data_IF_273991739659
#
_entry.id   IF_273991739659
#
_cell.length_a   1.000
_cell.length_b   1.000
_cell.length_c   1.000
_cell.angle_alpha   90.00
_cell.angle_beta   90.00
_cell.angle_gamma   90.00
#
_symmetry.space_group_name_H-M   'P 1'
#
loop_
_entity.id
_entity.type
_entity.pdbx_description
1 polymer ?
#
# COMPACT_ATOMS: atom_id res chain seq x y z
N UNK A 1 18.76 -4.02 -22.36
CA UNK A 1 18.20 -3.82 -21.02
C UNK A 1 17.58 -5.04 -20.93
N UNK A 2 17.19 -5.48 -19.51
CA UNK A 2 17.11 -6.67 -19.40
C UNK A 2 15.07 -6.08 -19.25
N UNK A 3 14.27 -7.21 -20.06
CA UNK A 3 13.02 -7.60 -19.79
C UNK A 3 12.33 -7.50 -18.60
N UNK A 4 13.01 -7.59 -17.58
CA UNK A 4 12.91 -7.37 -16.43
C UNK A 4 11.92 -6.35 -15.43
N UNK A 5 10.39 -6.77 -15.42
CA UNK A 5 9.81 -5.36 -14.64
C UNK A 5 10.04 -5.33 -13.87
N UNK A 6 10.10 -3.78 -13.57
CA UNK A 6 10.20 -3.24 -11.94
C UNK A 6 9.44 -2.67 -10.79
N UNK A 7 9.34 -3.09 -9.67
CA UNK A 7 7.93 -2.82 -9.10
C UNK A 7 8.92 -1.95 -8.03
N UNK A 8 7.97 -0.88 -7.70
CA UNK A 8 8.29 0.11 -6.56
C UNK A 8 7.50 0.15 -5.77
N UNK A 9 7.90 -0.51 -4.68
CA UNK A 9 6.83 -0.58 -3.27
C UNK A 9 6.96 0.64 -1.94
N UNK A 10 6.09 1.18 -1.52
CA UNK A 10 6.09 2.55 -0.70
C UNK A 10 5.85 1.56 1.18
N UNK A 11 6.67 1.89 1.87
CA UNK A 11 6.43 0.98 3.10
C UNK A 11 6.43 -0.54 2.95
N UNK A 12 7.84 -0.95 2.52
CA UNK A 12 7.16 -2.46 2.31
C UNK A 12 8.36 -3.22 2.52
N UNK A 13 9.23 -2.72 3.97
CA UNK A 13 9.82 -3.58 4.97
C UNK A 13 8.77 -4.14 6.11
N UNK A 14 7.50 -4.40 6.32
CA UNK A 14 6.93 -5.25 7.27
C UNK A 14 5.33 -4.90 6.45
N UNK A 15 4.51 -6.07 7.16
CA UNK A 15 2.85 -6.02 6.51
C UNK A 15 2.83 -6.09 5.17
N UNK A 16 1.80 -5.47 5.04
CA UNK A 16 1.43 -5.55 3.71
C UNK A 16 2.17 -5.14 2.35
N UNK A 17 3.31 -4.08 2.61
CA UNK A 17 4.15 -3.32 2.02
C UNK A 17 5.09 -4.49 1.74
N UNK A 18 5.44 -4.84 2.58
CA UNK A 18 6.41 -6.59 2.28
C UNK A 18 5.44 -7.82 1.56
N UNK A 19 4.28 -8.00 1.84
CA UNK A 19 3.44 -8.90 1.14
C UNK A 19 3.39 -8.74 -0.29
N UNK A 20 2.77 -7.73 -0.55
CA UNK A 20 3.44 -7.40 -2.38
C UNK A 20 4.64 -7.40 -2.24
N UNK A 21 5.96 -6.93 -1.95
CA UNK A 21 6.95 -7.04 -2.72
C UNK A 21 7.45 -8.57 -2.67
N UNK A 22 7.12 -9.35 -1.89
CA UNK A 22 7.44 -11.19 -2.04
C UNK A 22 6.12 -11.71 -3.23
N UNK A 23 5.02 -10.96 -3.20
CA UNK A 23 4.29 -11.85 -4.03
C UNK A 23 4.77 -10.76 -5.64
N UNK A 24 4.87 -10.10 -5.70
CA UNK A 24 5.87 -9.09 -7.02
C UNK A 24 6.92 -10.06 -7.49
N UNK A 25 7.85 -10.08 -6.43
CA UNK A 25 9.30 -10.30 -6.53
C UNK A 25 8.88 -12.35 -6.95
N UNK A 26 8.08 -13.12 -6.07
CA UNK A 26 7.73 -14.27 -6.63
C UNK A 26 7.06 -14.25 -8.29
N UNK A 27 6.69 -12.96 -8.91
CA UNK A 27 6.19 -12.98 -10.36
C UNK A 27 7.45 -12.80 -11.16
N UNK A 28 8.63 -12.22 -10.60
CA UNK A 28 9.74 -12.27 -11.27
C UNK A 28 10.31 -10.81 -11.24
N UNK A 29 9.34 -9.89 -10.98
CA UNK A 29 9.65 -8.47 -11.15
C UNK A 29 10.98 -8.13 -10.20
N UNK A 30 12.06 -7.32 -10.41
CA UNK A 30 12.59 -6.28 -9.51
C UNK A 30 12.21 -5.37 -8.67
N UNK A 31 12.80 -5.40 -7.74
CA UNK A 31 12.12 -4.69 -6.30
C UNK A 31 13.07 -3.56 -5.44
N UNK A 32 12.36 -2.53 -5.84
CA UNK A 32 12.67 -1.00 -4.96
C UNK A 32 12.04 -0.92 -3.69
N UNK A 33 12.60 -1.79 -2.92
CA UNK A 33 12.09 -1.63 -1.44
C UNK A 33 11.95 0.00 -0.83
N UNK A 34 11.31 0.37 0.03
CA UNK A 34 11.25 1.55 1.12
C UNK A 34 10.59 1.40 2.22
N UNK A 35 11.08 2.57 2.88
CA UNK A 35 11.22 2.32 4.87
C UNK A 35 11.89 3.55 5.47
N UNK A 36 11.74 3.53 6.36
CA UNK A 36 12.32 4.91 7.34
C UNK A 36 13.54 3.91 7.98
N UNK A 37 14.05 2.58 8.12
CA UNK A 37 15.03 1.93 8.89
C UNK A 37 16.23 2.06 7.56
N UNK A 38 17.52 2.10 8.31
CA UNK A 38 18.50 1.96 7.81
C UNK A 38 18.63 0.92 7.04
N UNK A 39 19.91 1.43 6.13
CA UNK A 39 20.22 0.20 5.25
C UNK A 39 20.39 -1.06 5.38
N UNK A 40 21.50 -0.96 6.57
CA UNK A 40 22.36 -2.12 7.32
C UNK A 40 21.00 -2.83 7.75
N UNK A 41 19.69 -2.43 8.54
CA UNK A 41 19.23 -3.13 9.58
C UNK A 41 17.58 -3.37 8.62
N UNK A 42 17.91 -3.23 6.84
CA UNK A 42 17.07 -3.80 6.03
C UNK A 42 18.12 -4.86 4.81
N UNK A 43 19.12 -5.03 5.08
CA UNK A 43 20.42 -5.69 4.31
C UNK A 43 19.54 -7.33 4.12
N UNK A 44 19.58 -7.77 5.46
CA UNK A 44 18.96 -9.22 5.70
C UNK A 44 17.76 -9.45 4.84
N UNK A 45 16.83 -8.77 4.75
CA UNK A 45 15.71 -8.70 4.22
C UNK A 45 15.71 -8.46 2.87
N UNK A 46 16.50 -7.43 2.28
CA UNK A 46 16.92 -7.81 1.02
C UNK A 46 17.09 -8.86 0.66
N UNK A 47 17.91 -9.22 0.87
CA UNK A 47 19.08 -9.76 0.66
C UNK A 47 18.17 -11.21 0.62
N UNK A 48 17.00 -11.80 1.20
CA UNK A 48 16.08 -12.95 1.40
C UNK A 48 14.94 -12.64 0.13
N UNK A 49 14.69 -11.67 -0.21
CA UNK A 49 14.29 -11.47 -1.34
C UNK A 49 14.96 -12.15 -2.96
N UNK A 50 15.81 -11.15 -2.86
CA UNK A 50 17.06 -11.79 -4.19
C UNK A 50 17.13 -13.54 -3.73
N UNK A 51 17.51 -14.02 -2.84
CA UNK A 51 17.77 -15.67 -2.42
C UNK A 51 16.87 -16.38 -2.77
N UNK A 52 15.27 -15.97 -2.28
CA UNK A 52 14.64 -16.56 -2.33
C UNK A 52 13.70 -16.91 -3.63
N UNK A 53 13.70 -15.43 -4.83
CA UNK A 53 12.90 -15.36 -6.21
C UNK A 53 13.99 -14.87 -7.25
N UNK A 54 15.14 -15.01 -6.73
CA UNK A 54 16.34 -14.94 -7.80
C UNK A 54 15.81 -13.63 -8.55
N UNK A 55 15.48 -12.17 -8.26
CA UNK A 55 15.26 -11.49 -8.41
C UNK A 55 16.41 -10.24 -7.94
N UNK A 56 16.77 -9.28 -8.79
CA UNK A 56 17.52 -7.85 -8.14
C UNK A 56 16.48 -7.23 -7.22
N UNK A 57 17.16 -6.54 -5.94
CA UNK A 57 16.18 -6.08 -4.84
C UNK A 57 16.99 -4.90 -3.91
N UNK A 58 16.58 -3.47 -3.86
CA UNK A 58 17.21 -2.07 -3.76
C UNK A 58 16.72 -1.59 -3.13
N UNK A 59 16.94 -0.99 -1.91
CA UNK A 59 16.55 -0.63 -1.07
C UNK A 59 16.63 1.13 -0.95
N UNK A 60 15.76 1.75 -0.34
CA UNK A 60 15.91 3.24 0.39
C UNK A 60 15.19 4.04 1.09
N UNK A 61 15.75 4.68 1.81
CA UNK A 61 15.49 4.77 3.00
C UNK A 61 14.48 6.28 2.60
N UNK A 62 14.07 7.14 1.59
CA UNK A 62 13.43 7.89 1.14
C UNK A 62 11.96 7.77 2.21
N UNK A 63 12.12 9.49 2.88
CA UNK A 63 10.98 10.09 4.17
C UNK A 63 9.40 10.56 2.52
N UNK A 64 8.57 9.11 2.42
CA UNK A 64 7.45 9.92 2.35
C UNK A 64 6.43 10.77 2.35
N UNK A 65 6.45 11.07 3.91
CA UNK A 65 5.94 12.65 4.00
C UNK A 65 6.50 14.16 2.80
N UNK A 66 8.03 13.68 2.88
CA UNK A 66 8.13 14.47 1.81
C UNK A 66 8.44 14.63 0.22
N UNK A 67 7.96 15.77 -0.26
CA UNK A 67 7.40 15.60 -1.64
C UNK A 67 8.84 15.12 -2.63
N UNK A 68 10.04 15.68 -1.99
CA UNK A 68 11.35 14.98 -3.02
C UNK A 68 11.77 13.64 -1.90
N UNK A 69 11.57 13.71 -0.95
CA UNK A 69 11.92 11.77 -0.47
C UNK A 69 10.42 11.27 -1.57
N UNK A 70 9.49 11.29 -2.05
CA UNK A 70 8.56 10.80 -2.83
C UNK A 70 8.83 10.63 -4.38
N UNK A 71 9.55 11.69 -4.61
CA UNK A 71 10.14 11.95 -6.20
C UNK A 71 11.38 10.84 -6.19
N UNK A 72 12.25 11.31 -5.44
CA UNK A 72 13.65 10.80 -4.49
C UNK A 72 13.84 9.13 -5.08
N UNK A 73 12.50 8.64 -4.49
CA UNK A 73 12.05 7.42 -4.59
C UNK A 73 12.17 6.87 -6.10
N UNK A 74 11.31 7.22 -6.33
CA UNK A 74 10.86 6.98 -7.96
C UNK A 74 12.27 7.36 -9.03
N UNK A 75 13.08 8.20 -8.95
CA UNK A 75 14.65 8.39 -9.55
C UNK A 75 15.41 7.30 -9.14
N UNK A 76 15.33 6.89 -7.90
CA UNK A 76 16.24 6.13 -7.18
C UNK A 76 15.99 4.65 -7.89
N UNK A 77 14.86 4.51 -8.19
CA UNK A 77 14.54 3.19 -8.95
C UNK A 77 14.65 3.49 -10.23
N UNK A 78 14.81 4.31 -11.32
CA UNK A 78 15.15 4.70 -12.58
C UNK A 78 16.49 4.64 -12.48
N UNK A 79 17.50 4.92 -11.81
CA UNK A 79 19.14 5.13 -11.79
C UNK A 79 19.26 3.67 -11.81
N UNK A 80 18.25 3.13 -10.73
CA UNK A 80 19.17 1.51 -10.57
C UNK A 80 18.66 0.54 -11.49
N UNK A 81 17.39 0.90 -11.90
CA UNK A 81 16.74 -0.47 -13.10
C UNK A 81 16.56 0.19 -14.43
N UNK A 82 16.45 1.38 -14.63
CA UNK A 82 16.10 2.12 -16.00
C UNK A 82 14.87 2.24 -16.01
N UNK A 83 14.05 1.46 -15.29
CA UNK A 83 12.26 1.27 -15.16
C UNK A 83 12.05 1.63 -14.31
N UNK A 84 10.27 2.07 -14.06
CA UNK A 84 9.32 1.74 -13.24
C UNK A 84 8.46 0.63 -13.88
N UNK A 85 8.14 0.06 -13.31
CA UNK A 85 6.60 -0.51 -14.33
C UNK A 85 5.50 -0.85 -13.39
N UNK A 86 5.44 -0.87 -12.22
CA UNK A 86 4.32 -1.15 -10.92
C UNK A 86 5.05 -0.17 -10.14
N UNK A 87 3.63 0.74 -9.61
CA UNK A 87 4.01 1.33 -8.51
C UNK A 87 2.83 0.57 -7.14
N UNK A 88 3.04 0.68 -6.06
CA UNK A 88 2.51 0.15 -5.08
C UNK A 88 2.83 1.42 -3.87
N UNK A 89 1.80 2.14 -4.30
CA UNK A 89 1.59 3.32 -2.96
C UNK A 89 0.54 2.88 -1.91
N UNK A 90 1.64 1.89 -0.53
CA UNK A 90 1.17 1.17 0.06
C UNK A 90 1.34 2.34 1.82
N UNK A 91 2.43 3.06 1.73
CA UNK A 91 3.10 4.14 2.91
C UNK A 91 1.91 4.50 3.46
N UNK A 92 1.66 4.11 4.69
CA UNK A 92 0.66 5.14 5.55
C UNK A 92 0.52 4.69 6.57
N UNK A 93 -0.02 5.99 8.28
CA UNK A 93 -0.01 5.83 9.06
C UNK A 93 -1.76 5.96 10.09
N UNK A 94 -2.02 5.62 11.07
CA UNK A 94 -3.05 6.42 11.58
C UNK A 94 -3.26 6.88 13.22
N UNK A 95 -3.87 7.64 13.14
CA UNK A 95 -4.28 8.11 14.10
C UNK A 95 -5.72 7.99 14.98
N UNK A 96 -6.04 8.09 16.20
CA UNK A 96 -7.38 8.32 16.38
C UNK A 96 -7.40 9.40 17.74
N UNK A 97 -8.34 10.11 17.24
CA UNK A 97 -8.96 11.45 18.26
C UNK A 97 -10.31 11.83 17.85
N UNK A 98 -11.38 12.13 18.71
CA UNK A 98 -12.08 13.28 18.36
C UNK A 98 -11.89 14.23 17.23
N UNK A 99 -12.61 14.44 16.92
CA UNK A 99 -12.36 15.49 15.40
C UNK A 99 -12.03 16.90 16.15
N UNK A 100 -12.34 17.19 17.50
CA UNK A 100 -12.29 18.52 18.34
C UNK A 100 -11.00 18.14 18.95
N UNK A 101 -10.35 17.18 19.33
CA UNK A 101 -8.81 17.52 20.09
C UNK A 101 -8.32 16.67 18.78
N UNK A 102 -8.26 16.41 17.66
CA UNK A 102 -7.61 15.96 16.61
C UNK A 102 -6.36 16.91 16.74
N UNK A 103 -4.48 16.25 16.96
CA UNK A 103 -3.70 17.02 16.58
C UNK A 103 -3.65 18.01 15.72
N UNK A 104 -3.19 19.00 14.83
CA UNK A 104 -2.90 19.55 13.74
C UNK A 104 -1.72 18.84 12.78
N UNK A 105 -0.25 18.47 13.69
CA UNK A 105 0.37 18.02 12.85
C UNK A 105 0.10 16.21 12.84
N UNK A 106 -0.81 15.44 13.57
CA UNK A 106 -1.04 14.30 13.39
C UNK A 106 -1.92 13.97 12.09
N UNK A 107 -2.86 15.06 11.65
CA UNK A 107 -3.24 15.26 10.65
C UNK A 107 -2.86 15.57 9.30
N UNK A 108 -1.42 16.45 9.16
CA UNK A 108 -1.02 16.96 8.15
C UNK A 108 0.00 15.68 7.90
N UNK A 109 0.70 14.92 9.36
CA UNK A 109 1.31 13.88 8.79
C UNK A 109 0.41 12.71 7.92
N UNK A 110 -0.69 12.42 8.47
CA UNK A 110 -1.36 11.82 7.60
C UNK A 110 -2.06 11.70 6.33
N UNK A 111 -2.13 13.20 6.22
CA UNK A 111 -2.88 13.14 4.36
C UNK A 111 -1.24 13.50 3.72
N UNK A 112 -0.09 13.80 4.60
CA UNK A 112 1.12 14.06 3.61
C UNK A 112 1.23 12.66 3.28
N UNK A 113 1.72 11.26 4.14
CA UNK A 113 2.03 10.20 3.83
C UNK A 113 1.12 9.37 3.25
N UNK A 114 -0.17 9.17 3.58
CA UNK A 114 -1.63 8.53 3.21
C UNK A 114 -2.08 8.83 1.57
N UNK A 115 -1.96 10.28 1.36
CA UNK A 115 -2.53 10.59 -0.14
C UNK A 115 -1.50 11.46 -0.42
N UNK A 116 -0.61 12.37 -0.05
CA UNK A 116 0.10 13.22 -0.98
C UNK A 116 1.29 12.22 -1.54
N UNK A 117 1.78 11.52 -0.68
CA UNK A 117 3.00 11.09 -0.95
C UNK A 117 2.69 10.09 -2.51
N UNK A 118 1.37 9.25 -2.61
CA UNK A 118 1.07 8.47 -3.64
C UNK A 118 0.60 9.69 -5.23
N UNK A 119 0.32 10.76 -4.62
CA UNK A 119 0.20 11.63 -5.69
C UNK A 119 1.86 11.84 -6.44
N UNK A 120 3.02 11.87 -5.59
CA UNK A 120 4.28 12.55 -5.72
C UNK A 120 5.00 11.76 -6.64
N UNK A 121 4.57 10.19 -5.57
CA UNK A 121 5.31 9.19 -6.28
C UNK A 121 4.22 8.91 -7.92
N UNK A 122 3.31 9.01 -8.07
CA UNK A 122 2.61 8.49 -9.46
C UNK A 122 2.85 9.70 -10.02
N UNK A 123 2.82 10.84 -10.05
CA UNK A 123 3.17 11.77 -10.98
C UNK A 123 4.68 11.93 -11.51
N UNK A 124 6.27 11.60 -10.82
CA UNK A 124 7.04 10.90 -11.24
C UNK A 124 7.46 9.62 -11.98
N UNK A 125 6.48 8.48 -11.85
CA UNK A 125 6.54 7.21 -12.22
C UNK A 125 5.67 7.40 -13.81
N UNK A 126 4.76 8.29 -13.90
CA UNK A 126 3.81 8.00 -15.10
C UNK A 126 5.25 8.44 -16.37
N UNK A 127 5.69 9.61 -16.18
CA UNK A 127 6.22 9.57 -17.68
C UNK A 127 6.89 8.81 -18.34
N UNK A 128 7.84 7.89 -17.32
CA UNK A 128 8.02 6.64 -17.80
C UNK A 128 7.27 5.64 -18.34
N UNK A 129 6.23 5.55 -17.57
CA UNK A 129 5.50 4.42 -17.98
C UNK A 129 4.43 4.87 -19.28
N UNK A 130 4.35 6.08 -19.54
CA UNK A 130 3.58 6.86 -20.66
C UNK A 130 4.51 5.92 -22.19
N UNK A 131 5.75 6.46 -22.14
CA UNK A 131 6.62 6.73 -22.69
C UNK A 131 7.03 4.94 -23.16
N UNK A 132 6.29 3.46 -22.66
CA UNK A 132 6.55 2.04 -22.46
C UNK A 132 5.11 1.77 -22.54
N UNK A 133 4.49 2.92 -23.06
CA UNK A 133 3.15 2.55 -23.38
C UNK A 133 2.64 1.03 -22.15
N UNK A 134 3.02 1.02 -21.04
CA UNK A 134 2.52 0.23 -20.38
C UNK A 134 3.06 0.47 -18.48
N UNK A 135 2.39 0.35 -17.73
CA UNK A 135 2.21 0.70 -16.50
C UNK A 135 1.22 0.01 -15.58
N UNK A 136 1.24 -0.06 -14.15
CA UNK A 136 0.53 -0.25 -13.36
C UNK A 136 0.93 0.19 -11.78
N UNK A 137 -0.49 0.88 -11.55
CA UNK A 137 -0.58 1.59 -10.39
C UNK A 137 -1.14 1.37 -9.06
N UNK A 138 -0.83 0.14 -8.12
CA UNK A 138 -1.56 0.07 -7.39
C UNK A 138 -1.69 1.01 -5.92
N UNK A 139 -2.63 1.60 -5.62
CA UNK A 139 -2.80 2.40 -4.18
C UNK A 139 -3.47 1.25 -2.86
N UNK A 140 -2.91 1.21 -2.21
CA UNK A 140 -3.70 0.43 -0.66
C UNK A 140 -4.30 2.03 -0.15
N UNK A 141 -5.36 1.75 -0.48
CA UNK A 141 -6.46 2.28 0.02
C UNK A 141 -6.93 1.90 1.61
N UNK A 142 -8.10 1.69 1.92
CA UNK A 142 -8.81 1.23 3.30
C UNK A 142 -10.20 0.41 2.75
N UNK A 143 -10.88 -0.30 3.48
CA UNK A 143 -12.15 -0.15 3.44
C UNK A 143 -12.38 1.40 4.20
N UNK A 144 -12.05 1.93 4.71
CA UNK A 144 -12.23 3.33 5.43
C UNK A 144 -11.99 4.30 4.24
N UNK A 145 -11.66 3.73 3.12
CA UNK A 145 -12.22 4.62 2.14
C UNK A 145 -13.44 4.61 1.05
N UNK A 146 -14.15 3.74 1.39
CA UNK A 146 -15.72 3.26 0.68
C UNK A 146 -16.55 3.60 2.13
N UNK A 147 -15.92 3.68 3.31
CA UNK A 147 -16.87 3.91 4.23
C UNK A 147 -16.29 4.62 5.33
N UNK A 148 -16.83 4.76 6.47
CA UNK A 148 -16.51 5.84 7.63
C UNK A 148 -16.22 5.29 8.95
N UNK A 149 -15.55 5.36 9.76
CA UNK A 149 -15.76 5.24 11.38
C UNK A 149 -15.38 6.57 12.09
N UNK A 150 -15.75 6.59 13.08
CA UNK A 150 -15.45 7.63 14.37
C UNK A 150 -14.36 7.85 14.74
N UNK A 151 -13.89 9.07 15.05
CA UNK A 151 -12.58 9.17 15.75
C UNK A 151 -11.04 9.26 14.65
N UNK A 152 -11.61 8.46 13.28
CA UNK A 152 -10.52 8.65 12.18
C UNK A 152 -10.37 9.59 11.32
N UNK A 153 -10.40 11.22 11.35
CA UNK A 153 -11.23 11.86 10.29
C UNK A 153 -10.25 12.09 9.00
N UNK A 154 -8.90 12.06 9.58
CA UNK A 154 -7.66 12.68 8.80
C UNK A 154 -7.57 10.92 7.99
N UNK A 155 -7.71 10.09 8.53
CA UNK A 155 -6.96 8.61 7.85
C UNK A 155 -8.52 8.23 7.17
N UNK A 156 -9.43 8.57 7.55
CA UNK A 156 -10.90 8.25 6.38
C UNK A 156 -10.78 9.57 5.26
N UNK A 157 -10.31 10.37 5.70
CA UNK A 157 -10.46 11.79 4.22
C UNK A 157 -9.36 11.25 3.45
N UNK A 158 -8.05 10.89 4.26
CA UNK A 158 -6.63 10.21 3.52
C UNK A 158 -7.56 8.95 2.40
N UNK A 159 -7.78 8.14 2.61
CA UNK A 159 -7.79 6.91 1.73
C UNK A 159 -9.88 6.98 0.68
N UNK A 160 -10.26 7.99 1.47
CA UNK A 160 -11.46 8.77 0.27
C UNK A 160 -10.36 9.57 -0.74
N UNK A 161 -9.69 10.32 -0.19
CA UNK A 161 -8.54 10.73 -1.32
C UNK A 161 -8.33 10.16 -2.30
N UNK A 162 -7.92 8.86 -1.43
CA UNK A 162 -6.81 8.04 -2.78
C UNK A 162 -7.76 7.43 -3.77
N UNK A 163 -9.08 7.20 -3.26
CA UNK A 163 -9.55 6.45 -4.08
C UNK A 163 -9.76 7.67 -5.38
N UNK A 164 -10.45 8.81 -5.02
CA UNK A 164 -10.68 10.13 -5.72
C UNK A 164 -9.16 10.05 -7.06
N UNK A 165 -8.02 10.22 -6.11
CA UNK A 165 -6.67 10.16 -7.24
C UNK A 165 -6.81 9.07 -8.16
N UNK A 166 -7.31 7.71 -7.15
CA UNK A 166 -7.12 6.47 -8.58
C UNK A 166 -7.88 6.91 -9.75
N UNK A 167 -8.88 6.64 -9.70
CA UNK A 167 -9.96 6.91 -10.50
C UNK A 167 -9.26 8.25 -11.69
N UNK A 168 -9.25 9.77 -11.04
CA UNK A 168 -8.66 10.53 -11.82
C UNK A 168 -7.60 10.07 -13.08
N UNK A 169 -6.50 9.63 -11.95
CA UNK A 169 -4.85 8.45 -12.53
C UNK A 169 -5.57 8.03 -13.90
N UNK A 170 -6.53 6.81 -13.32
CA UNK A 170 -6.62 6.07 -14.30
C UNK A 170 -7.58 6.45 -15.52
N UNK A 171 -8.26 7.40 -15.25
CA UNK A 171 -8.86 8.20 -16.72
C UNK A 171 -8.16 8.92 -17.89
N UNK A 172 -6.98 9.64 -17.35
CA UNK A 172 -5.78 10.14 -17.43
C UNK A 172 -5.06 9.56 -17.95
N UNK A 173 -4.87 8.51 -17.64
CA UNK A 173 -4.24 7.22 -18.41
C UNK A 173 -4.41 6.03 -19.62
N UNK A 174 -5.96 5.96 -19.61
CA UNK A 174 -6.36 5.08 -19.84
C UNK A 174 -6.24 4.45 -21.80
N UNK A 175 -6.14 5.34 -22.12
CA UNK A 175 -5.64 5.20 -23.64
C UNK A 175 -3.81 4.95 -24.01
N UNK A 176 -3.17 4.62 -22.53
CA UNK A 176 -1.77 4.17 -22.61
C UNK A 176 -1.52 2.89 -22.41
N UNK A 177 -2.28 2.04 -21.97
CA UNK A 177 -1.57 1.37 -21.64
C UNK A 177 -1.46 0.78 -19.85
N UNK A 178 -1.78 1.68 -19.12
CA UNK A 178 -1.42 2.07 -17.69
C UNK A 178 -2.90 1.88 -16.75
N UNK A 179 -3.23 0.77 -16.42
CA UNK A 179 -4.09 0.88 -15.23
C UNK A 179 -4.16 1.31 -13.89
N UNK A 180 -5.07 2.21 -13.18
CA UNK A 180 -4.25 2.10 -12.28
C UNK A 180 -5.83 2.30 -10.92
N UNK A 181 -5.54 1.51 -9.65
CA UNK A 181 -6.59 0.61 -9.04
C UNK A 181 -6.12 0.73 -7.48
N UNK A 182 -7.07 0.90 -6.91
CA UNK A 182 -7.07 0.98 -5.61
C UNK A 182 -7.22 -0.69 -4.75
N UNK A 183 -6.64 -0.74 -3.91
CA UNK A 183 -7.00 -2.15 -3.33
C UNK A 183 -7.60 -1.43 -1.69
N UNK A 184 -8.65 -2.33 -0.89
CA UNK A 184 -9.43 -1.49 0.02
C UNK A 184 -9.23 -3.03 1.01
N UNK A 185 -8.16 -2.94 1.81
CA UNK A 185 -8.57 -3.57 2.84
C UNK A 185 -9.35 -4.03 4.20
N UNK A 186 -10.02 -4.53 4.83
CA UNK A 186 -10.54 -4.22 5.86
C UNK A 186 -9.44 -4.59 6.63
N UNK A 187 -9.41 -5.45 8.08
CA UNK A 187 -8.61 -5.80 9.06
C UNK A 187 -7.55 -6.78 8.25
N UNK A 188 -6.44 -6.88 8.37
CA UNK A 188 -5.18 -8.14 7.54
C UNK A 188 -4.35 -8.43 8.75
N UNK A 189 -4.20 -9.19 8.98
CA UNK A 189 -3.27 -10.08 9.82
C UNK A 189 -1.89 -9.49 9.71
N UNK A 190 -1.25 -8.81 10.71
CA UNK A 190 -0.02 -8.10 10.17
C UNK A 190 0.60 -8.38 11.81
N UNK A 191 1.78 -8.07 12.07
CA UNK A 191 2.70 -7.63 13.59
C UNK A 191 2.14 -6.80 14.28
N UNK A 192 2.01 -5.83 13.28
CA UNK A 192 1.54 -4.28 14.06
C UNK A 192 0.05 -5.11 14.34
N UNK A 193 -1.13 -5.41 13.71
CA UNK A 193 -2.59 -6.06 14.58
C UNK A 193 -2.29 -7.08 16.01
N UNK A 194 -1.19 -8.25 15.36
CA UNK A 194 -1.00 -8.96 16.58
C UNK A 194 -1.17 -8.17 17.98
N UNK A 195 0.22 -7.37 17.84
CA UNK A 195 1.20 -6.83 18.88
C UNK A 195 0.00 -5.89 19.76
N UNK A 196 -1.14 -5.32 19.44
CA UNK A 196 -1.93 -4.25 20.25
C UNK A 196 -3.22 -5.35 20.24
N UNK A 197 -3.31 -6.83 20.45
CA UNK A 197 -4.81 -7.49 20.74
C UNK A 197 -4.20 -7.87 22.30
N UNK A 198 -3.17 -8.09 22.88
CA UNK A 198 -3.21 -8.20 24.40
C UNK A 198 -3.41 -7.09 25.13
N UNK A 199 -2.60 -5.54 24.51
CA UNK A 199 -2.95 -4.72 25.55
C UNK A 199 -4.77 -4.39 25.30
N UNK A 200 -5.20 -4.28 24.67
CA UNK A 200 -6.73 -3.99 24.20
C UNK A 200 -7.69 -4.98 25.00
N UNK A 201 -7.22 -6.17 25.18
CA UNK A 201 -7.91 -6.99 25.76
C UNK A 201 -7.66 -7.14 27.65
N UNK A 202 -6.74 -6.37 27.81
CA UNK A 202 -6.27 -6.08 29.24
C UNK A 202 -7.16 -4.84 29.47
N UNK A 203 -7.05 -3.87 28.61
CA UNK A 203 -7.55 -2.52 28.57
C UNK A 203 -9.12 -2.59 28.84
N UNK A 204 -9.58 -3.35 28.12
CA UNK A 204 -11.28 -3.89 27.97
C UNK A 204 -11.92 -4.93 28.91
N UNK A 205 -10.98 -5.81 29.74
CA UNK A 205 -11.60 -6.92 30.29
C UNK A 205 -11.88 -8.23 29.66
N UNK A 206 -11.58 -7.83 28.89
CA UNK A 206 -11.90 -9.03 27.17
C UNK A 206 -10.72 -9.91 27.08
N UNK A 207 -11.06 -11.48 26.36
CA UNK A 207 -10.11 -12.40 26.18
C UNK A 207 -9.46 -12.06 24.96
N UNK A 208 -8.31 -12.39 24.25
CA UNK A 208 -7.41 -11.63 22.85
C UNK A 208 -8.97 -12.53 21.96
N UNK A 209 -9.48 -13.73 22.51
CA UNK A 209 -10.27 -14.34 21.26
C UNK A 209 -11.56 -13.08 21.40
N UNK A 210 -12.14 -12.43 22.12
CA UNK A 210 -13.24 -11.37 22.04
C UNK A 210 -12.87 -10.46 21.43
N UNK A 211 -11.41 -9.94 21.78
CA UNK A 211 -10.72 -8.26 21.16
C UNK A 211 -10.91 -8.97 19.52
N UNK A 212 -10.58 -10.20 18.79
CA UNK A 212 -10.20 -10.74 17.73
C UNK A 212 -11.48 -10.53 17.02
N UNK A 213 -12.37 -10.89 17.96
CA UNK A 213 -14.03 -11.03 17.06
C UNK A 213 -14.74 -10.16 17.30
N UNK A 214 -14.65 -9.17 18.41
CA UNK A 214 -16.07 -8.16 18.56
C UNK A 214 -15.65 -7.20 18.93
N UNK A 215 -14.24 -6.73 18.67
CA UNK A 215 -13.56 -5.71 18.69
C UNK A 215 -12.86 -5.52 17.37
N UNK A 216 -11.90 -5.79 16.53
CA UNK A 216 -11.11 -5.87 15.76
C UNK A 216 -12.35 -6.17 14.29
N UNK A 217 -12.70 -7.53 14.37
CA UNK A 217 -13.51 -8.17 12.96
C UNK A 217 -15.35 -7.85 13.73
N UNK A 218 -14.96 -6.82 13.92
CA UNK A 218 -16.72 -6.03 14.38
C UNK A 218 -17.56 -5.68 13.15
N UNK A 219 -16.86 -4.96 12.38
CA UNK A 219 -17.46 -5.00 11.07
C UNK A 219 -17.20 -5.56 10.07
N UNK A 220 -16.31 -7.04 10.02
CA UNK A 220 -16.54 -7.67 8.90
C UNK A 220 -16.74 -8.85 9.12
N UNK A 221 -18.22 -9.24 8.27
CA UNK A 221 -19.20 -10.48 8.40
C UNK A 221 -18.71 -11.47 8.30
N UNK A 222 -17.45 -11.85 7.89
CA UNK A 222 -16.97 -13.08 7.93
C UNK A 222 -15.79 -13.58 9.38
N UNK A 223 -15.98 -12.92 10.26
CA UNK A 223 -15.57 -12.66 11.47
C UNK A 223 -13.54 -13.32 10.89
N UNK A 224 -13.09 -13.27 9.69
CA UNK A 224 -11.79 -13.91 9.69
C UNK A 224 -10.96 -12.59 9.02
N UNK A 225 -9.46 -11.96 9.25
CA UNK A 225 -8.63 -11.11 8.98
C UNK A 225 -8.32 -11.60 7.26
N UNK A 226 -8.20 -10.58 6.63
CA UNK A 226 -7.75 -10.50 5.21
C UNK A 226 -6.25 -11.06 5.52
N UNK A 227 -5.25 -11.61 4.97
CA UNK A 227 -4.07 -12.12 4.57
C UNK A 227 -3.27 -11.40 3.69
N UNK A 228 -1.68 -11.60 4.37
CA UNK A 228 -1.22 -10.27 3.49
C UNK A 228 -0.80 -11.30 2.00
N UNK A 229 -0.53 -11.83 2.10
CA UNK A 229 -1.22 -13.11 0.97
C UNK A 229 -2.18 -13.03 -0.27
N UNK A 230 -3.61 -13.05 0.80
CA UNK A 230 -4.66 -12.27 -0.25
C UNK A 230 -4.34 -11.04 -1.70
N UNK A 231 -3.81 -10.17 -0.47
CA UNK A 231 -3.70 -8.70 -0.73
C UNK A 231 -2.76 -8.91 -2.33
N UNK A 232 -1.38 -9.78 -1.69
CA UNK A 232 -0.59 -9.77 -2.72
C UNK A 232 -0.77 -10.27 -3.93
N UNK A 233 -1.70 -11.59 -3.59
CA UNK A 233 -2.44 -12.12 -5.10
C UNK A 233 -3.14 -11.64 -5.91
N UNK A 234 -4.02 -10.61 -5.13
CA UNK A 234 -4.85 -9.26 -6.02
C UNK A 234 -3.61 -8.51 -6.94
N UNK A 235 -2.92 -8.08 -5.84
CA UNK A 235 -2.04 -7.53 -6.55
C UNK A 235 -1.12 -7.85 -7.59
N UNK A 236 -0.32 -9.19 -7.66
CA UNK A 236 -0.30 -9.76 -9.11
C UNK A 236 -0.83 -9.83 -10.15
N UNK A 237 -2.47 -10.14 -9.49
CA UNK A 237 -3.42 -10.39 -11.12
C UNK A 237 -3.43 -8.94 -11.32
N UNK A 238 -3.13 -7.76 -10.94
CA UNK A 238 -3.92 -6.18 -11.22
C UNK A 238 -2.82 -6.13 -12.18
N UNK A 239 -1.28 -6.80 -12.08
CA UNK A 239 -0.02 -6.92 -13.16
C UNK A 239 -0.42 -7.54 -14.28
N UNK A 240 -1.14 -8.82 -14.30
CA UNK A 240 -1.36 -9.57 -15.67
C UNK A 240 -1.92 -8.78 -17.01
N UNK A 241 -2.41 -9.67 -17.96
CA UNK A 241 -3.19 -8.98 -19.28
C UNK A 241 -4.17 -9.36 -18.42
N UNK A 242 -4.67 -10.54 -18.08
CA UNK A 242 -6.06 -10.74 -17.55
C UNK A 242 -6.68 -9.58 -16.64
N UNK A 243 -6.08 -8.42 -15.78
CA UNK A 243 -6.43 -7.62 -15.52
C UNK A 243 -6.17 -6.10 -16.37
N UNK A 244 -6.19 -6.45 -17.56
CA UNK A 244 -5.37 -5.20 -18.50
C UNK A 244 -7.32 -3.92 -18.56
N UNK A 245 -8.06 -4.58 -18.47
CA UNK A 245 -9.75 -3.64 -18.35
C UNK A 245 -9.88 -3.23 -17.11
N UNK A 246 -9.17 -3.55 -16.26
CA UNK A 246 -9.49 -3.30 -14.56
C UNK A 246 -8.79 -1.88 -14.08
N UNK A 247 -9.28 -1.06 -14.39
CA UNK A 247 -8.65 0.61 -14.03
C UNK A 247 -9.65 1.50 -13.36
N UNK A 248 -9.56 2.52 -12.56
CA UNK A 248 -10.02 3.20 -11.65
C UNK A 248 -11.28 2.24 -10.60
N UNK A 249 -10.88 1.12 -10.74
CA UNK A 249 -11.61 0.34 -9.35
C UNK A 249 -11.06 0.38 -8.10
N UNK A 250 -12.08 0.28 -7.23
CA UNK A 250 -11.74 -0.10 -5.65
C UNK A 250 -11.98 -1.47 -5.27
N UNK A 251 -11.16 -2.03 -5.06
CA UNK A 251 -11.31 -3.39 -4.97
C UNK A 251 -11.62 -3.54 -3.36
N UNK A 252 -12.60 -3.74 -2.98
CA UNK A 252 -12.45 -4.59 -1.47
C UNK A 252 -11.88 -5.87 -1.11
N UNK A 253 -10.93 -6.05 -0.39
CA UNK A 253 -10.78 -6.97 0.59
C UNK A 253 -10.91 -7.20 2.14
N UNK A 254 -12.51 -6.92 2.23
CA UNK A 254 -12.67 -6.64 3.38
C UNK A 254 -13.46 -7.40 4.67
N UNK A 255 -13.73 -8.91 3.45
CA UNK A 255 -14.76 -9.67 4.66
C UNK A 255 -16.04 -9.15 4.41
N UNK A 256 -16.39 -8.91 3.48
CA UNK A 256 -17.73 -8.57 3.67
C UNK A 256 -17.70 -6.95 4.29
N UNK A 257 -17.24 -6.28 4.85
CA UNK A 257 -17.38 -5.10 5.67
C UNK A 257 -18.24 -4.12 4.61
N UNK A 258 -17.86 -3.92 3.66
CA UNK A 258 -18.33 -2.98 2.93
C UNK A 258 -19.70 -3.04 1.42
N UNK A 259 -20.22 -4.38 2.23
CA UNK A 259 -21.13 -4.54 1.00
C UNK A 259 -22.36 -4.40 1.18
N UNK A 260 -22.87 -3.81 2.77
CA UNK A 260 -24.11 -3.44 3.46
C UNK A 260 -24.05 -1.30 3.09
#
# INVERSE_FOLDING_TARGET
MSDIKTAVITGSTSGIGLGMAKGLAAAGMNIMMNGLETAAEIEPLRKSLEDSYGIQAHYSAANMMEPDGARGLIEAALSTFGRVDVLVNNAGIQFVSPVEDFPDDKWQAIINLNLSAAFYTTKAALPGMKQRGWGRIINIASAHGLVASPFKSAYVAAKHGIVGLTKTVALEVAEQGITVNAICPGYVWTPLVERQIPDTAKARGLTEEQVKRDVLLAAQPTKKFATVEELAALGQFLCTDGAASITGAALPVDGGWTAH
#
